data_IF_717322984043
#
_entry.id   IF_717322984043
#
_cell.length_a   1.000
_cell.length_b   1.000
_cell.length_c   1.000
_cell.angle_alpha   90.00
_cell.angle_beta   90.00
_cell.angle_gamma   90.00
#
_symmetry.space_group_name_H-M   'P 1'
#
loop_
_entity.id
_entity.type
_entity.pdbx_description
1 polymer ?
#
# COMPACT_ATOMS: atom_id res chain seq x y z
N UNK A 1 -62.88 22.43 23.08
CA UNK A 1 -62.10 21.39 21.97
C UNK A 1 -60.95 22.15 20.79
N UNK A 2 -61.45 24.04 20.94
CA UNK A 2 -59.74 24.53 20.19
C UNK A 2 -58.34 24.19 21.38
N UNK A 3 -58.14 23.85 22.40
CA UNK A 3 -56.70 23.82 22.55
C UNK A 3 -56.31 22.14 22.71
N UNK A 4 -57.02 20.85 22.30
CA UNK A 4 -56.62 19.66 21.74
C UNK A 4 -55.96 19.58 20.15
N UNK A 5 -56.83 20.58 19.63
CA UNK A 5 -56.35 20.71 18.01
C UNK A 5 -54.81 21.33 17.88
N UNK A 6 -54.76 22.18 18.80
CA UNK A 6 -53.38 22.68 18.79
C UNK A 6 -52.27 22.19 19.43
N UNK A 7 -52.67 21.32 20.21
CA UNK A 7 -51.17 20.14 20.81
C UNK A 7 -51.16 18.86 19.65
N UNK A 8 -52.05 18.15 19.23
CA UNK A 8 -52.59 17.81 17.81
C UNK A 8 -51.09 17.88 16.62
N UNK A 9 -51.28 19.46 16.37
CA UNK A 9 -50.96 19.78 15.15
C UNK A 9 -48.71 20.28 15.65
N UNK A 10 -48.94 20.30 17.17
CA UNK A 10 -47.70 20.54 17.66
C UNK A 10 -46.79 19.16 17.08
N UNK A 11 -47.35 18.28 17.67
CA UNK A 11 -46.83 17.00 17.80
C UNK A 11 -46.93 15.83 16.16
N UNK A 12 -47.63 16.45 15.32
CA UNK A 12 -47.15 16.23 13.63
C UNK A 12 -46.44 16.85 13.42
N UNK A 13 -45.83 18.41 13.57
CA UNK A 13 -44.34 19.27 13.36
C UNK A 13 -43.34 18.75 13.53
N UNK A 14 -43.50 17.61 14.72
CA UNK A 14 -42.04 17.19 15.77
C UNK A 14 -42.20 15.78 15.11
N UNK A 15 -42.75 15.20 14.63
CA UNK A 15 -42.34 13.60 13.82
C UNK A 15 -42.41 14.13 12.96
N UNK A 16 -42.38 15.06 11.22
CA UNK A 16 -41.87 15.50 10.39
C UNK A 16 -40.48 15.84 10.45
N UNK A 17 -40.92 16.93 11.49
CA UNK A 17 -38.81 17.47 12.03
C UNK A 17 -37.88 15.65 12.19
N UNK A 18 -38.16 14.84 13.02
CA UNK A 18 -37.19 13.64 12.76
C UNK A 18 -36.83 12.70 11.86
N UNK A 19 -38.00 12.82 10.82
CA UNK A 19 -38.00 11.61 9.98
C UNK A 19 -36.94 12.82 8.64
N UNK A 20 -36.28 14.21 8.89
CA UNK A 20 -35.67 14.61 8.00
C UNK A 20 -33.99 14.68 8.27
N UNK A 21 -33.46 13.42 9.58
CA UNK A 21 -32.57 13.31 10.09
C UNK A 21 -31.85 12.16 9.87
N UNK A 22 -32.78 11.00 8.79
CA UNK A 22 -32.14 9.40 8.76
C UNK A 22 -31.73 9.52 7.05
N UNK A 23 -30.40 9.70 6.81
CA UNK A 23 -30.05 9.58 5.72
C UNK A 23 -29.14 10.24 5.16
N UNK A 24 -28.07 10.66 6.44
CA UNK A 24 -26.68 10.43 5.89
C UNK A 24 -26.11 9.16 6.11
N UNK A 25 -26.32 8.66 4.74
CA UNK A 25 -24.70 7.67 4.48
C UNK A 25 -23.83 8.18 4.98
N UNK A 26 -23.01 7.65 6.24
CA UNK A 26 -21.68 7.82 5.73
C UNK A 26 -21.06 7.19 4.70
N UNK A 27 -21.03 8.08 3.70
CA UNK A 27 -19.78 7.82 2.74
C UNK A 27 -18.65 7.77 3.30
N UNK A 28 -17.36 6.47 3.98
CA UNK A 28 -16.88 6.45 4.47
C UNK A 28 -15.91 7.10 2.86
N UNK A 29 -15.36 8.41 3.55
CA UNK A 29 -14.92 9.36 2.46
C UNK A 29 -13.62 8.70 2.53
N UNK A 30 -13.13 8.27 1.77
CA UNK A 30 -11.66 8.14 0.89
C UNK A 30 -11.14 9.71 0.98
N UNK A 31 -10.45 10.16 2.22
CA UNK A 31 -9.70 11.71 2.52
C UNK A 31 -8.77 11.08 1.44
N UNK A 32 -8.60 11.33 0.38
CA UNK A 32 -7.74 11.19 -0.50
C UNK A 32 -7.27 12.85 -1.10
N UNK A 33 -6.09 13.20 -1.50
CA UNK A 33 -5.94 14.47 -1.34
C UNK A 33 -5.75 15.19 -3.11
N UNK A 34 -6.66 14.15 -3.30
CA UNK A 34 -7.22 14.39 -4.99
C UNK A 34 -5.51 14.41 -5.94
N UNK A 35 -4.89 13.82 -4.70
CA UNK A 35 -3.11 13.79 -6.08
C UNK A 35 -3.22 12.63 -5.56
N UNK A 36 -3.26 11.19 -6.41
CA UNK A 36 -2.87 9.93 -7.04
C UNK A 36 -1.52 9.34 -6.31
N UNK A 37 -0.66 10.59 -6.36
CA UNK A 37 1.08 10.01 -5.54
C UNK A 37 1.40 10.33 -4.28
N UNK A 38 0.73 11.02 -4.09
CA UNK A 38 0.16 11.48 -2.12
C UNK A 38 -0.19 10.08 -1.45
N UNK A 39 -1.52 10.22 -2.34
CA UNK A 39 -2.64 9.33 -1.82
C UNK A 39 -1.44 7.63 -1.75
N UNK A 40 -0.89 7.14 -2.55
CA UNK A 40 -0.57 6.08 -2.78
C UNK A 40 0.71 5.89 -1.22
N UNK A 41 1.47 7.12 -1.62
CA UNK A 41 2.56 7.16 -0.35
C UNK A 41 2.21 7.09 1.11
N UNK A 42 1.03 7.87 1.17
CA UNK A 42 0.39 7.60 2.66
C UNK A 42 -0.48 6.23 3.25
N UNK A 43 -0.76 6.02 1.77
CA UNK A 43 -1.08 4.37 1.97
C UNK A 43 -0.48 3.34 2.38
N UNK A 44 1.03 3.42 1.47
CA UNK A 44 1.84 2.45 1.82
C UNK A 44 2.14 2.18 3.30
N UNK A 45 2.56 0.90 3.37
CA UNK A 45 2.03 0.13 4.95
C UNK A 45 3.45 -1.21 5.00
N UNK A 46 3.78 -1.60 5.72
CA UNK A 46 5.04 -2.64 6.07
C UNK A 46 3.59 -3.85 6.10
N UNK A 47 3.23 -4.35 4.98
CA UNK A 47 2.67 -5.68 5.48
C UNK A 47 3.26 -6.71 5.98
N UNK A 48 3.09 -7.50 6.20
CA UNK A 48 4.14 -8.53 6.93
C UNK A 48 2.94 -10.54 7.05
N UNK A 49 1.68 -10.01 6.67
CA UNK A 49 1.01 -11.38 6.57
C UNK A 49 0.23 -11.31 4.89
N UNK A 50 0.58 -12.04 4.29
CA UNK A 50 0.48 -12.30 2.87
C UNK A 50 -1.00 -13.35 2.75
N UNK A 51 -1.81 -13.03 1.48
CA UNK A 51 -2.57 -14.44 0.89
C UNK A 51 -1.66 -14.77 0.51
N UNK A 52 -2.59 -16.25 0.10
CA UNK A 52 -1.78 -17.62 -0.43
C UNK A 52 -2.04 -17.38 -2.34
N UNK A 53 -1.73 -16.32 -2.81
CA UNK A 53 -1.86 -16.00 -3.71
C UNK A 53 -1.20 -15.57 -4.78
N UNK A 54 -0.06 -15.92 -6.20
CA UNK A 54 0.82 -15.52 -6.51
C UNK A 54 0.41 -14.43 -6.69
N UNK A 55 1.57 -13.76 -7.60
CA UNK A 55 1.26 -12.21 -7.94
C UNK A 55 1.70 -12.56 -9.49
N UNK A 56 1.51 -12.15 -10.27
CA UNK A 56 1.12 -12.08 -11.63
C UNK A 56 2.25 -11.30 -12.02
N UNK A 57 2.95 -12.02 -13.53
CA UNK A 57 4.18 -11.50 -13.64
C UNK A 57 4.36 -9.81 -13.70
N UNK A 58 3.35 -9.12 -14.95
CA UNK A 58 3.33 -8.22 -15.28
C UNK A 58 3.27 -7.07 -14.02
N UNK A 59 3.09 -7.45 -12.95
CA UNK A 59 3.08 -6.68 -11.14
C UNK A 59 4.30 -6.41 -10.88
N UNK A 60 5.01 -7.68 -11.03
CA UNK A 60 6.05 -8.07 -10.70
C UNK A 60 7.16 -7.19 -11.82
N UNK A 61 6.93 -7.33 -12.80
CA UNK A 61 7.36 -6.53 -14.01
C UNK A 61 7.49 -4.74 -14.25
N UNK A 62 6.52 -4.34 -13.34
CA UNK A 62 5.75 -2.82 -13.20
C UNK A 62 6.78 -2.46 -12.02
N UNK A 63 7.29 -3.48 -10.56
CA UNK A 63 7.47 -3.19 -9.55
C UNK A 63 9.06 -3.06 -10.09
N UNK A 64 9.69 -3.90 -10.88
CA UNK A 64 11.19 -4.00 -11.33
C UNK A 64 11.19 -2.46 -11.97
N UNK A 65 10.49 -2.63 -12.99
CA UNK A 65 10.39 -1.00 -13.70
C UNK A 65 10.31 0.29 -12.94
N UNK A 66 9.40 0.30 -12.00
CA UNK A 66 9.59 1.38 -10.77
C UNK A 66 10.86 1.56 -10.12
N UNK A 67 11.63 0.37 -9.73
CA UNK A 67 13.27 0.32 -8.86
C UNK A 67 13.83 0.77 -9.64
N UNK A 68 13.98 0.16 -11.03
CA UNK A 68 14.90 0.70 -12.21
C UNK A 68 14.69 2.46 -12.48
N UNK A 69 13.69 2.90 -12.00
CA UNK A 69 13.27 4.52 -12.62
C UNK A 69 13.58 5.35 -11.22
N UNK A 70 14.40 4.67 -9.99
CA UNK A 70 14.95 5.50 -8.66
C UNK A 70 16.02 6.28 -9.11
N UNK A 71 16.40 7.28 -8.64
CA UNK A 71 17.31 7.90 -8.56
C UNK A 71 18.70 7.52 -8.11
N UNK A 72 19.67 7.75 -8.72
CA UNK A 72 20.89 7.26 -8.08
C UNK A 72 22.47 8.36 -7.97
N UNK A 73 23.25 7.98 -7.48
CA UNK A 73 24.44 8.89 -7.02
C UNK A 73 24.98 8.92 -8.51
N UNK A 74 25.55 9.74 -9.39
CA UNK A 74 26.04 10.46 -10.13
C UNK A 74 24.97 9.30 -11.65
N UNK A 75 24.41 9.40 -11.65
CA UNK A 75 23.29 8.56 -12.69
C UNK A 75 24.23 6.78 -12.77
N UNK A 76 24.71 5.88 -11.65
CA UNK A 76 25.46 5.04 -11.62
C UNK A 76 24.61 3.48 -12.01
N UNK A 77 23.56 4.18 -11.15
CA UNK A 77 22.34 2.31 -11.23
C UNK A 77 23.17 1.88 -10.70
N UNK A 78 23.48 1.47 -9.29
CA UNK A 78 24.78 0.45 -9.07
C UNK A 78 23.70 -1.09 -8.92
N UNK A 79 22.01 -0.72 -8.86
CA UNK A 79 21.48 -1.98 -8.37
C UNK A 79 21.30 -3.15 -9.79
N UNK A 80 20.99 -4.22 -8.71
CA UNK A 80 20.55 -5.31 -9.43
C UNK A 80 19.40 -6.18 -8.50
N UNK A 81 18.71 -6.61 -9.21
CA UNK A 81 17.05 -7.54 -8.49
C UNK A 81 17.08 -8.79 -8.87
N UNK A 82 16.78 -9.47 -8.08
CA UNK A 82 16.61 -10.97 -8.31
C UNK A 82 15.52 -11.18 -7.97
N UNK A 83 14.46 -11.77 -8.53
CA UNK A 83 13.20 -12.13 -8.29
C UNK A 83 13.17 -13.57 -7.73
N UNK A 84 12.73 -14.15 -6.71
CA UNK A 84 12.60 -15.63 -6.51
C UNK A 84 11.14 -15.92 -5.99
N UNK A 85 11.16 -16.79 -6.72
CA UNK A 85 9.74 -17.80 -6.56
C UNK A 85 9.52 -18.48 -6.06
N UNK A 86 10.92 -19.42 -5.92
CA UNK A 86 10.78 -20.83 -5.83
C UNK A 86 10.85 -21.11 -4.08
N UNK A 87 9.74 -22.31 -3.31
CA UNK A 87 9.10 -21.65 -2.18
C UNK A 87 10.55 -22.76 -1.66
N UNK A 88 11.24 -23.56 -1.88
CA UNK A 88 12.45 -24.05 -0.81
C UNK A 88 13.51 -23.08 -0.78
N UNK A 89 13.55 -22.00 -2.08
CA UNK A 89 14.52 -20.59 -1.21
C UNK A 89 14.15 -19.69 -0.61
N UNK A 90 12.86 -19.70 -0.79
CA UNK A 90 12.16 -18.59 0.17
C UNK A 90 11.94 -19.03 1.60
N UNK A 91 12.23 -20.25 1.90
CA UNK A 91 11.74 -21.00 3.28
C UNK A 91 13.78 -21.39 4.02
N UNK A 92 14.28 -21.53 2.85
CA UNK A 92 15.29 -21.23 3.26
C UNK A 92 15.87 -19.90 3.61
N UNK A 93 15.55 -18.77 2.80
CA UNK A 93 16.10 -17.26 3.71
C UNK A 93 15.25 -16.97 4.60
N UNK A 94 13.96 -17.36 4.84
CA UNK A 94 12.99 -17.33 5.94
C UNK A 94 13.54 -18.21 7.14
N UNK A 95 14.61 -19.35 7.38
CA UNK A 95 15.08 -19.85 8.51
C UNK A 95 16.47 -19.18 8.26
N UNK A 96 17.21 -18.26 7.59
CA UNK A 96 18.54 -17.80 7.68
C UNK A 96 18.58 -15.98 8.02
N UNK A 97 17.60 -15.62 7.40
CA UNK A 97 17.06 -13.96 7.96
C UNK A 97 16.53 -13.75 9.20
N UNK A 98 16.41 -13.30 10.53
CA UNK A 98 16.02 -13.50 11.26
C UNK A 98 15.25 -12.28 11.29
N UNK A 99 14.87 -11.07 10.09
CA UNK A 99 13.91 -10.12 10.01
C UNK A 99 12.59 -10.18 8.86
N UNK A 100 12.91 -11.76 8.17
CA UNK A 100 12.02 -12.12 7.33
C UNK A 100 11.89 -13.26 7.43
N UNK A 101 10.88 -13.50 8.66
CA UNK A 101 9.76 -14.64 8.66
C UNK A 101 8.65 -14.69 8.00
N UNK A 102 8.67 -13.70 7.39
CA UNK A 102 7.02 -13.96 6.64
C UNK A 102 7.41 -14.33 5.07
N UNK A 103 8.50 -14.45 4.57
CA UNK A 103 9.02 -15.34 3.97
C UNK A 103 8.73 -16.83 3.50
N UNK A 104 7.64 -17.37 4.60
CA UNK A 104 7.17 -19.02 4.70
C UNK A 104 5.65 -18.68 3.73
N UNK A 105 5.65 -17.37 3.92
CA UNK A 105 4.22 -16.81 3.65
C UNK A 105 4.27 -16.13 2.18
N UNK A 106 5.39 -15.66 1.48
CA UNK A 106 5.34 -14.79 0.66
C UNK A 106 5.70 -15.74 -1.01
N UNK A 107 4.85 -15.65 -1.46
CA UNK A 107 4.37 -16.40 -3.03
C UNK A 107 6.44 -15.65 -4.06
N UNK A 108 6.58 -14.39 -3.50
CA UNK A 108 7.87 -13.99 -4.49
C UNK A 108 8.34 -12.99 -3.43
N UNK A 109 9.53 -12.58 -3.93
CA UNK A 109 10.74 -11.87 -3.46
C UNK A 109 11.65 -10.97 -4.25
N UNK A 110 11.32 -9.99 -3.90
CA UNK A 110 12.65 -9.22 -4.84
C UNK A 110 13.64 -8.42 -3.66
N UNK A 111 14.90 -9.44 -4.23
CA UNK A 111 15.93 -9.24 -3.75
C UNK A 111 16.50 -7.88 -4.37
N UNK A 112 17.09 -6.61 -3.39
CA UNK A 112 17.59 -5.62 -4.26
C UNK A 112 19.06 -5.67 -3.77
N UNK A 113 20.01 -5.87 -4.73
CA UNK A 113 21.35 -5.80 -4.58
C UNK A 113 22.08 -4.67 -4.97
N UNK A 114 23.30 -4.12 -4.38
CA UNK A 114 23.95 -2.65 -4.78
C UNK A 114 25.17 -3.42 -5.30
N UNK A 115 25.77 -2.34 -5.89
CA UNK A 115 27.57 -2.91 -6.57
C UNK A 115 28.36 -2.04 -5.52
N UNK A 116 29.03 -2.30 -4.43
CA UNK A 116 29.57 -1.11 -3.75
C UNK A 116 31.23 -0.84 -4.72
N UNK A 117 31.54 -1.21 -5.82
CA UNK A 117 32.05 -1.41 -6.35
C UNK A 117 32.57 -0.29 -7.17
N UNK A 118 30.93 -0.05 -7.92
CA UNK A 118 30.21 0.60 -8.62
C UNK A 118 30.41 2.01 -8.27
N UNK A 119 29.59 1.95 -6.99
CA UNK A 119 29.17 3.48 -6.68
C UNK A 119 29.12 2.86 -4.89
N UNK A 120 29.80 4.31 -4.52
CA UNK A 120 30.12 4.92 -2.78
C UNK A 120 28.33 5.38 -2.27
N UNK A 121 27.56 5.25 -3.10
CA UNK A 121 26.30 5.75 -2.57
C UNK A 121 25.11 4.27 -2.84
N UNK A 122 25.73 3.40 -3.24
CA UNK A 122 25.22 1.38 -3.66
C UNK A 122 23.98 1.97 -2.53
N UNK A 123 23.83 2.04 -1.53
CA UNK A 123 22.98 1.55 -0.23
C UNK A 123 22.32 2.59 -0.42
N UNK A 124 22.09 3.95 -0.60
CA UNK A 124 21.07 5.57 -0.72
C UNK A 124 20.42 4.93 -2.18
N UNK A 125 21.08 4.46 -3.44
CA UNK A 125 20.62 3.86 -4.47
C UNK A 125 19.95 2.81 -4.41
N UNK A 126 20.03 1.96 -3.85
CA UNK A 126 19.26 0.55 -3.32
C UNK A 126 18.09 1.19 -2.82
N UNK A 127 18.38 2.25 -1.44
CA UNK A 127 16.87 2.25 -0.73
C UNK A 127 15.81 3.01 -1.33
N UNK A 128 16.38 3.72 -2.28
CA UNK A 128 15.55 4.74 -3.00
C UNK A 128 14.54 3.62 -4.58
N UNK A 129 15.51 3.05 -4.76
CA UNK A 129 14.95 1.77 -5.53
C UNK A 129 14.03 0.77 -4.67
N UNK A 130 14.34 0.48 -3.47
CA UNK A 130 13.33 -0.49 -3.12
C UNK A 130 12.03 0.55 -2.43
N UNK A 131 11.97 1.71 -2.18
CA UNK A 131 10.92 2.40 -1.65
C UNK A 131 9.91 2.85 -3.26
N UNK A 132 10.68 2.63 -4.17
CA UNK A 132 9.89 2.59 -5.18
C UNK A 132 9.07 1.85 -5.50
N UNK A 133 9.87 0.73 -5.53
CA UNK A 133 9.60 -0.97 -5.68
C UNK A 133 7.96 -0.85 -4.47
N UNK A 134 8.61 -0.51 -3.27
CA UNK A 134 6.75 -0.60 -2.54
C UNK A 134 5.83 0.05 -2.34
N UNK A 135 6.19 1.06 -3.38
CA UNK A 135 5.48 2.21 -3.45
C UNK A 135 4.15 1.87 -5.03
N UNK A 136 5.12 0.96 -5.83
CA UNK A 136 4.36 -0.10 -6.88
C UNK A 136 3.68 -0.91 -6.40
N UNK A 137 3.90 -1.80 -5.30
CA UNK A 137 3.26 -2.70 -4.70
C UNK A 137 2.34 -2.43 -4.12
N UNK A 138 2.16 -0.59 -3.82
CA UNK A 138 0.69 -0.12 -3.15
C UNK A 138 -0.09 -0.24 -3.98
N UNK A 139 0.26 0.91 -5.54
CA UNK A 139 -0.42 1.39 -6.22
C UNK A 139 -1.60 -0.04 -6.77
#
# INVERSE_FOLDING_TARGET
MKKIFSFLCLIAAIVVAMSACSSAKEEKGTSGTGNAALDNIFARKSVRTYLNKGVEKEKIDLMLRAGMAAPSGKDVRPWEFIVVSDRAKLDSMAAALPYAKMLTQARNAIIVCGDSVRSSYWYLDCSAAAQNILLAAES
#
